data_IF_500031714420
#
_entry.id   IF_500031714420
#
_cell.length_a   1.000
_cell.length_b   1.000
_cell.length_c   1.000
_cell.angle_alpha   90.00
_cell.angle_beta   90.00
_cell.angle_gamma   90.00
#
_symmetry.space_group_name_H-M   'P 1'
#
loop_
_entity.id
_entity.type
_entity.pdbx_description
1 polymer ?
#
# COMPACT_ATOMS: atom_id res chain seq x y z
N UNK A 1 -9.49 4.13 6.19
CA UNK A 1 -8.72 2.79 5.46
C UNK A 1 -9.11 1.68 5.93
N UNK A 2 -9.42 0.67 5.97
CA UNK A 2 -9.37 -0.62 7.12
C UNK A 2 -9.17 -1.84 5.91
N UNK A 3 -8.86 -2.83 6.90
CA UNK A 3 -9.23 -4.64 6.52
C UNK A 3 -8.13 -4.48 5.65
N UNK A 4 -7.19 -4.19 6.32
CA UNK A 4 -5.98 -4.50 4.79
C UNK A 4 -5.62 -5.40 4.89
N UNK A 5 -5.74 -6.06 3.52
CA UNK A 5 -5.09 -7.74 3.18
C UNK A 5 -4.01 -7.91 2.20
N UNK A 6 -3.07 -9.04 2.34
CA UNK A 6 -2.25 -9.22 1.06
C UNK A 6 -3.19 -10.16 0.00
N UNK A 7 -3.19 -9.75 -0.80
CA UNK A 7 -3.58 -10.75 -2.15
C UNK A 7 -2.83 -11.03 -2.90
N UNK A 8 -2.80 -12.11 -3.72
CA UNK A 8 -1.84 -13.04 -4.94
C UNK A 8 -2.85 -13.18 -5.77
N UNK A 9 -2.36 -12.30 -6.94
CA UNK A 9 -2.81 -12.12 -8.35
C UNK A 9 -2.52 -13.19 -9.21
N UNK A 10 -3.18 -14.14 -10.09
CA UNK A 10 -2.41 -15.56 -10.83
C UNK A 10 -1.93 -14.91 -11.73
N UNK A 11 -1.28 -13.25 -12.38
CA UNK A 11 0.00 -13.12 -12.82
C UNK A 11 1.14 -13.51 -11.80
N UNK A 12 1.00 -12.93 -10.41
CA UNK A 12 2.59 -13.29 -9.77
C UNK A 12 3.10 -14.54 -9.88
N UNK A 13 2.03 -15.36 -10.26
CA UNK A 13 2.53 -17.21 -10.57
C UNK A 13 3.17 -17.02 -11.49
N UNK A 14 3.68 -16.42 -12.67
CA UNK A 14 4.20 -16.30 -13.46
C UNK A 14 5.40 -16.53 -13.13
N UNK A 15 6.15 -17.62 -13.44
CA UNK A 15 7.41 -17.59 -12.71
C UNK A 15 8.84 -17.28 -13.76
N UNK A 16 8.42 -16.85 -15.43
CA UNK A 16 9.05 -15.84 -16.00
C UNK A 16 8.84 -14.16 -15.73
N UNK A 17 8.20 -14.28 -15.10
CA UNK A 17 8.06 -13.00 -15.04
C UNK A 17 7.94 -11.99 -13.86
N UNK A 18 7.81 -12.82 -12.64
CA UNK A 18 8.27 -13.06 -11.48
C UNK A 18 8.45 -13.86 -10.52
N UNK A 19 10.12 -13.58 -9.17
CA UNK A 19 10.41 -14.32 -8.56
C UNK A 19 9.57 -14.08 -7.15
N UNK A 20 8.78 -15.63 -6.56
CA UNK A 20 8.50 -15.19 -5.04
C UNK A 20 9.59 -15.04 -4.56
N UNK A 21 9.75 -14.11 -3.77
CA UNK A 21 10.93 -13.62 -2.66
C UNK A 21 10.35 -14.54 -0.84
N UNK A 22 8.92 -13.52 -0.30
CA UNK A 22 8.25 -13.95 0.93
C UNK A 22 6.89 -14.01 0.64
N UNK A 23 6.36 -14.77 1.54
CA UNK A 23 4.75 -14.17 1.67
C UNK A 23 4.16 -12.79 1.08
N UNK A 24 3.90 -12.97 -0.19
CA UNK A 24 2.73 -11.69 -0.50
C UNK A 24 4.08 -10.78 -1.09
N UNK A 25 5.47 -10.92 -1.26
CA UNK A 25 5.79 -10.01 -1.99
C UNK A 25 6.60 -10.43 -2.80
N UNK A 26 6.87 -10.10 -4.13
CA UNK A 26 7.40 -10.89 -5.49
C UNK A 26 8.18 -9.45 -6.28
N UNK A 27 9.34 -9.99 -6.74
CA UNK A 27 10.24 -9.25 -7.83
C UNK A 27 10.10 -9.56 -9.05
N UNK A 28 9.75 -8.21 -9.32
CA UNK A 28 9.40 -8.30 -11.03
C UNK A 28 10.83 -8.51 -11.81
N UNK A 29 10.98 -9.45 -12.75
CA UNK A 29 12.24 -9.51 -13.29
C UNK A 29 12.53 -9.00 -14.31
N UNK A 30 11.96 -8.00 -14.66
CA UNK A 30 11.56 -7.11 -16.08
C UNK A 30 11.88 -5.87 -15.17
N UNK A 31 11.53 -5.16 -14.42
CA UNK A 31 12.23 -4.09 -13.55
C UNK A 31 13.35 -3.89 -13.40
N UNK A 32 13.95 -3.48 -14.47
CA UNK A 32 15.67 -2.85 -13.64
C UNK A 32 15.58 -1.48 -13.35
N UNK A 33 14.65 -1.02 -12.58
CA UNK A 33 14.49 -0.05 -11.78
C UNK A 33 15.06 -0.22 -10.38
N UNK A 34 15.41 0.68 -9.18
CA UNK A 34 15.75 0.72 -8.22
C UNK A 34 14.46 0.23 -6.87
N UNK A 35 13.31 -0.15 -7.45
CA UNK A 35 11.82 -0.66 -6.26
C UNK A 35 11.91 -1.80 -7.48
N UNK A 36 12.40 -3.07 -7.75
CA UNK A 36 11.49 -3.87 -8.58
C UNK A 36 10.25 -4.85 -7.61
N UNK A 37 10.80 -4.79 -6.62
CA UNK A 37 9.51 -5.79 -5.48
C UNK A 37 8.43 -5.41 -5.87
N UNK A 38 7.33 -5.64 -5.46
CA UNK A 38 5.86 -5.62 -5.46
C UNK A 38 5.08 -6.33 -4.34
N UNK A 39 4.19 -5.87 -3.98
CA UNK A 39 3.27 -6.19 -3.28
C UNK A 39 1.15 -5.91 -3.48
N UNK A 40 0.67 -6.85 -3.25
CA UNK A 40 -0.35 -6.04 -3.94
C UNK A 40 -1.11 -6.54 -2.64
N UNK A 41 -2.12 -5.20 -1.97
CA UNK A 41 -3.05 -5.11 -1.13
C UNK A 41 -4.37 -5.04 -1.78
N UNK A 42 -5.63 -5.03 -0.84
CA UNK A 42 -6.74 -5.05 -1.09
C UNK A 42 -7.14 -4.32 0.82
N UNK A 43 -8.27 -3.42 0.51
CA UNK A 43 -8.31 -2.21 1.60
C UNK A 43 -10.08 -1.71 1.47
N UNK A 44 -10.66 -1.88 2.65
CA UNK A 44 -11.79 -0.86 2.46
C UNK A 44 -11.44 0.78 2.55
N UNK A 45 -12.12 1.58 2.06
CA UNK A 45 -12.12 2.93 2.00
C UNK A 45 -12.99 3.07 2.83
N UNK A 46 -12.86 4.27 3.87
CA UNK A 46 -14.20 4.46 4.75
C UNK A 46 -14.97 5.75 4.43
N UNK A 47 -16.06 6.05 4.01
CA UNK A 47 -17.08 6.85 3.42
C UNK A 47 -17.01 7.94 4.94
N UNK A 48 -16.71 8.84 4.49
CA UNK A 48 -16.39 10.03 5.64
C UNK A 48 -15.23 11.21 5.84
N UNK A 49 -14.39 10.35 5.29
CA UNK A 49 -13.03 10.85 5.19
C UNK A 49 -12.99 11.68 3.93
N UNK A 50 -13.35 13.03 3.72
CA UNK A 50 -13.18 13.94 2.74
C UNK A 50 -12.47 14.36 1.74
N UNK A 51 -11.81 13.02 1.78
CA UNK A 51 -10.48 12.59 0.59
C UNK A 51 -10.27 11.17 1.16
N UNK A 52 -10.64 10.76 -0.04
CA UNK A 52 -10.60 9.01 -0.06
C UNK A 52 -9.34 8.73 -0.18
N UNK A 53 -8.41 9.52 -0.68
CA UNK A 53 -6.90 8.92 -0.67
C UNK A 53 -5.62 9.31 -0.02
N UNK A 54 -5.90 10.23 1.16
CA UNK A 54 -5.22 10.40 2.32
C UNK A 54 -4.42 9.63 3.14
N UNK A 55 -4.76 8.78 3.33
CA UNK A 55 -4.63 7.31 4.25
C UNK A 55 -3.41 6.40 2.99
N UNK A 56 -3.70 6.32 2.06
CA UNK A 56 -3.42 5.44 1.30
C UNK A 56 -1.55 6.37 0.72
N UNK A 57 -2.03 7.62 0.41
CA UNK A 57 -0.85 8.52 0.00
C UNK A 57 0.14 8.58 1.49
N UNK A 58 -0.46 9.38 2.49
CA UNK A 58 0.01 8.95 3.77
C UNK A 58 0.86 7.91 4.14
N UNK A 59 0.50 6.81 4.28
CA UNK A 59 0.82 5.60 3.86
C UNK A 59 2.12 5.09 3.28
N UNK A 60 2.56 5.38 2.07
CA UNK A 60 3.52 5.33 0.73
C UNK A 60 4.24 6.26 1.17
N UNK A 61 4.14 7.64 1.62
CA UNK A 61 5.19 8.17 2.27
C UNK A 61 5.71 8.55 2.99
N UNK A 62 5.05 7.58 4.69
CA UNK A 62 5.43 7.00 5.99
C UNK A 62 6.83 5.95 5.68
N UNK A 63 6.38 5.02 4.89
CA UNK A 63 7.20 3.57 4.49
C UNK A 63 8.10 3.59 3.34
N UNK A 64 7.99 4.43 2.14
CA UNK A 64 9.04 5.19 1.16
C UNK A 64 8.73 3.78 0.37
N UNK A 65 6.99 3.72 -0.05
CA UNK A 65 6.79 2.78 -1.20
C UNK A 65 5.81 3.77 -1.87
N UNK A 66 5.70 3.08 -3.02
CA UNK A 66 4.51 4.17 -4.15
C UNK A 66 3.66 2.67 -5.02
N UNK A 67 2.79 3.64 -5.17
CA UNK A 67 1.54 2.96 -6.13
C UNK A 67 2.01 2.72 -7.14
N UNK A 68 2.27 1.13 -8.02
CA UNK A 68 2.39 1.07 -9.01
C UNK A 68 1.38 1.23 -9.87
N UNK A 69 0.38 0.55 -9.54
CA UNK A 69 -1.13 0.21 -10.44
C UNK A 69 -2.19 0.30 -9.21
N UNK A 70 -3.17 0.97 -9.67
CA UNK A 70 -4.54 0.77 -8.87
C UNK A 70 -5.20 -0.15 -9.70
N UNK A 71 -5.41 -1.85 -9.32
CA UNK A 71 -6.07 -2.74 -10.13
C UNK A 71 -7.71 -2.32 -10.06
N UNK A 72 -8.20 -2.03 -8.88
CA UNK A 72 -9.47 -2.05 -9.12
C UNK A 72 -9.77 -0.81 -7.67
N UNK A 73 -10.78 -0.28 -8.14
CA UNK A 73 -12.31 0.04 -6.63
C UNK A 73 -13.85 -0.08 -7.57
N UNK A 74 -13.60 -0.91 -5.94
CA UNK A 74 -15.70 -1.30 -6.26
C UNK A 74 -15.88 -0.69 -5.13
N UNK A 75 -16.73 0.38 -5.26
CA UNK A 75 -17.98 0.83 -4.15
C UNK A 75 -16.26 1.46 -3.27
N UNK A 76 -16.83 0.27 -2.04
CA UNK A 76 -15.82 1.47 -0.67
C UNK A 76 -14.13 -0.26 -1.04
N UNK A 77 -14.30 -1.13 -1.71
CA UNK A 77 -13.37 -2.26 -1.81
C UNK A 77 -12.37 -1.58 -2.85
N UNK A 78 -11.01 -1.47 -2.47
CA UNK A 78 -9.86 -1.16 -3.14
C UNK A 78 -8.88 -2.05 -3.12
N UNK A 79 -8.21 -1.97 -4.44
CA UNK A 79 -7.00 -2.90 -4.50
C UNK A 79 -5.94 -2.42 -5.51
N UNK A 80 -4.72 -2.45 -4.74
CA UNK A 80 -3.56 -1.58 -5.12
C UNK A 80 -2.20 -2.22 -5.23
N UNK A 81 -1.43 -2.37 -6.22
CA UNK A 81 -0.58 -2.42 -6.44
C UNK A 81 0.67 -1.74 -5.75
N UNK A 82 1.85 -2.34 -5.14
CA UNK A 82 2.75 -0.97 -4.46
C UNK A 82 3.84 -1.85 -4.88
N UNK A 83 4.96 -0.96 -5.30
CA UNK A 83 6.41 -1.13 -5.41
C UNK A 83 7.40 -0.34 -4.28
N UNK A 84 8.83 -1.11 -4.44
CA UNK A 84 9.40 -0.24 -3.42
C UNK A 84 10.66 -1.08 -3.11
N UNK A 85 11.45 -1.38 -2.30
CA UNK A 85 12.86 -1.69 -1.71
C UNK A 85 11.87 -3.02 -0.95
N UNK A 86 12.78 -4.07 -0.68
CA UNK A 86 12.02 -4.92 -0.29
C UNK A 86 11.80 -4.97 1.14
N UNK A 87 13.09 -4.29 1.91
CA UNK A 87 13.05 -3.89 3.34
C UNK A 87 11.64 -2.92 3.40
N UNK A 88 11.41 -2.08 2.59
CA UNK A 88 10.07 -0.92 2.43
C UNK A 88 8.94 -1.26 2.65
N UNK A 89 9.13 -2.53 1.10
CA UNK A 89 7.55 -3.74 1.53
C UNK A 89 7.16 -4.43 2.56
N UNK A 90 8.40 -5.27 3.11
CA UNK A 90 8.57 -5.49 4.89
C UNK A 90 8.10 -4.79 6.18
N UNK A 91 8.37 -3.67 6.34
CA UNK A 91 7.56 -2.58 7.17
C UNK A 91 6.22 -2.60 6.88
N UNK A 92 5.87 -2.52 5.72
CA UNK A 92 4.46 -2.25 5.29
C UNK A 92 3.62 -3.03 5.85
N UNK A 93 3.97 -4.16 5.84
CA UNK A 93 3.59 -5.64 6.20
C UNK A 93 2.69 -5.20 7.66
N UNK A 94 3.40 -4.14 8.51
CA UNK A 94 3.03 -3.80 9.91
C UNK A 94 1.09 -3.29 9.67
N UNK A 95 1.13 -3.30 8.54
CA UNK A 95 -0.43 -2.29 8.61
C UNK A 95 -1.20 -3.42 8.24
N UNK A 96 -0.64 -4.22 8.06
CA UNK A 96 -1.89 -5.89 7.11
C UNK A 96 -2.84 -5.67 8.47
N UNK A 97 -3.76 -5.94 8.80
CA UNK A 97 -5.38 -6.44 10.05
C UNK A 97 -5.54 -5.15 10.45
N UNK A 98 -4.81 -4.00 9.92
CA UNK A 98 -4.61 -2.63 11.14
C UNK A 98 -5.98 -1.94 10.33
N UNK A 99 -6.24 -1.10 10.69
CA UNK A 99 -6.69 0.68 10.78
C UNK A 99 -5.60 1.87 10.17
N UNK A 100 -5.89 2.42 8.90
CA UNK A 100 -5.13 3.34 8.58
C UNK A 100 -6.09 4.58 8.46
N UNK A 101 -5.71 5.88 9.13
CA UNK A 101 -6.54 7.25 9.03
C UNK A 101 -5.46 8.04 8.94
N UNK A 102 -6.10 9.16 8.13
CA UNK A 102 -5.35 10.66 8.49
C UNK A 102 -5.59 11.55 8.81
N UNK A 103 -5.08 11.78 10.27
CA UNK A 103 -5.81 12.67 11.01
C UNK A 103 -5.36 14.43 11.27
N UNK A 104 -6.27 15.40 11.08
CA UNK A 104 -5.49 16.63 10.84
C UNK A 104 -5.05 17.20 12.64
N UNK A 105 -4.08 17.60 12.64
CA UNK A 105 -3.15 17.80 14.00
C UNK A 105 -2.61 19.28 13.47
N UNK A 106 -2.65 20.28 14.62
CA UNK A 106 -2.01 21.70 14.74
C UNK A 106 -0.46 21.58 14.94
N UNK A 107 0.40 21.86 14.57
CA UNK A 107 1.80 21.88 15.18
C UNK A 107 2.23 23.49 14.53
N UNK A 108 2.63 23.96 14.92
CA UNK A 108 3.11 25.83 14.64
C UNK A 108 2.23 26.42 14.01
N UNK A 109 0.81 26.50 14.67
CA UNK A 109 -0.11 27.32 14.07
C UNK A 109 -0.85 26.84 12.88
N UNK A 110 -0.12 25.94 11.92
CA UNK A 110 -0.35 25.25 11.27
C UNK A 110 -1.41 23.93 11.17
N UNK A 111 -2.72 23.40 10.05
CA UNK A 111 -2.81 22.63 10.35
C UNK A 111 -2.25 21.46 9.58
N UNK A 112 -1.54 20.39 9.88
CA UNK A 112 -0.86 19.14 9.02
C UNK A 112 -1.52 18.20 9.01
N UNK A 113 -1.32 17.25 8.28
CA UNK A 113 -2.17 15.57 8.50
C UNK A 113 -0.90 14.63 9.00
N UNK A 114 -1.40 13.98 10.11
CA UNK A 114 -0.96 12.84 10.70
C UNK A 114 -1.21 11.10 10.43
N UNK A 115 -0.45 10.54 9.52
CA UNK A 115 -0.79 9.16 10.04
C UNK A 115 -1.28 8.54 11.07
N UNK A 116 -2.21 7.88 11.24
CA UNK A 116 -2.58 7.23 12.53
C UNK A 116 -2.79 5.72 12.13
N UNK A 117 -1.76 4.82 12.94
CA UNK A 117 -2.51 3.43 12.57
C UNK A 117 -2.98 2.74 13.87
N UNK A 118 -4.14 1.84 13.86
CA UNK A 118 -4.70 0.89 15.30
C UNK A 118 -4.58 0.12 14.96
#
# INVERSE_FOLDING_TARGET
>A
MKNIELVTLKRLKDTTLYEAVEEGIYRELNDKGLTPYRMIISYVIETGDADDEHPLKDMMDEYGIYGVQYICKSGANALVELGGSLEALRRTKYVLGKRIRSEAHQEDGNTRMRLVIE
#
